data_IF_652802800887
#
_entry.id   IF_652802800887
#
_cell.length_a   1.000
_cell.length_b   1.000
_cell.length_c   1.000
_cell.angle_alpha   90.00
_cell.angle_beta   90.00
_cell.angle_gamma   90.00
#
_symmetry.space_group_name_H-M   'P 1'
#
loop_
_entity.id
_entity.type
_entity.pdbx_description
1 polymer ?
#
# COMPACT_ATOMS: atom_id res chain seq x y z
N UNK A 1 20.78 -10.24 18.20
CA UNK A 1 20.46 -11.11 17.64
C UNK A 1 19.88 -10.86 16.02
N UNK A 2 19.50 -11.71 15.23
CA UNK A 2 19.35 -11.41 13.54
C UNK A 2 18.48 -10.46 13.59
N UNK A 3 19.18 -9.49 12.39
CA UNK A 3 18.44 -8.80 11.55
C UNK A 3 17.23 -9.70 10.14
N UNK A 4 17.13 -10.79 10.54
CA UNK A 4 16.47 -11.96 9.48
C UNK A 4 14.89 -11.86 9.66
N UNK A 5 14.42 -10.75 10.29
CA UNK A 5 12.62 -10.81 10.49
C UNK A 5 12.07 -9.86 9.29
N UNK A 6 12.55 -8.84 8.78
CA UNK A 6 12.12 -8.01 7.85
C UNK A 6 12.85 -8.50 6.42
N UNK A 7 13.97 -8.86 6.16
CA UNK A 7 14.12 -9.84 4.86
C UNK A 7 12.76 -10.40 4.21
N UNK A 8 11.61 -10.33 4.75
CA UNK A 8 10.72 -10.93 3.51
C UNK A 8 10.75 -10.60 2.37
N UNK A 9 11.47 -12.21 2.09
CA UNK A 9 11.93 -12.07 0.45
C UNK A 9 12.04 -10.76 -0.69
N UNK A 10 12.56 -9.83 -0.88
CA UNK A 10 12.47 -8.52 -1.54
C UNK A 10 12.22 -9.41 -3.05
N UNK A 11 12.40 -10.60 -3.79
CA UNK A 11 12.07 -11.37 -4.68
C UNK A 11 10.40 -11.20 -4.79
N UNK A 12 9.70 -11.49 -3.83
CA UNK A 12 8.10 -11.63 -3.64
C UNK A 12 7.37 -10.17 -3.52
N UNK A 13 8.61 -8.85 -3.35
CA UNK A 13 8.04 -7.85 -3.83
C UNK A 13 7.91 -6.89 -5.14
N UNK A 14 8.97 -8.16 -6.00
CA UNK A 14 8.67 -7.11 -7.46
C UNK A 14 7.21 -7.27 -8.02
N UNK A 15 7.42 -6.38 -8.57
CA UNK A 15 6.17 -6.29 -9.57
C UNK A 15 6.74 -6.62 -11.25
N UNK A 16 6.16 -7.21 -11.95
CA UNK A 16 6.33 -7.98 -13.12
C UNK A 16 5.90 -7.07 -14.40
N UNK A 17 5.44 -5.26 -13.95
CA UNK A 17 4.68 -4.45 -15.26
C UNK A 17 3.38 -4.79 -15.19
N UNK A 18 2.75 -6.06 -15.04
CA UNK A 18 1.62 -6.65 -16.00
C UNK A 18 0.46 -5.54 -14.92
N UNK A 19 -0.36 -4.81 -15.61
CA UNK A 19 -1.40 -4.35 -14.93
C UNK A 19 -2.62 -5.18 -14.07
N UNK A 20 -2.91 -6.71 -14.37
CA UNK A 20 -3.65 -7.01 -14.02
C UNK A 20 -2.98 -7.79 -12.95
N UNK A 21 -1.49 -7.76 -12.07
CA UNK A 21 -1.51 -8.19 -10.88
C UNK A 21 -0.58 -6.72 -10.14
N UNK A 22 -1.18 -5.49 -10.73
CA UNK A 22 -0.84 -4.27 -9.85
C UNK A 22 -1.11 -3.61 -8.53
N UNK A 23 -2.38 -4.51 -8.74
CA UNK A 23 -3.42 -3.81 -7.39
C UNK A 23 -2.85 -5.13 -6.30
N UNK A 24 -2.77 -6.36 -6.82
CA UNK A 24 -1.83 -7.49 -5.89
C UNK A 24 -0.52 -7.10 -5.31
N UNK A 25 0.44 -6.62 -5.81
CA UNK A 25 1.31 -5.82 -5.88
C UNK A 25 1.52 -4.53 -4.83
N UNK A 26 0.79 -4.09 -4.90
CA UNK A 26 0.50 -3.08 -3.81
C UNK A 26 0.11 -3.39 -2.95
N UNK A 27 -0.84 -4.25 -2.56
CA UNK A 27 -1.32 -4.57 -1.21
C UNK A 27 0.12 -5.71 -0.49
N UNK A 28 0.44 -6.11 -1.38
CA UNK A 28 1.90 -6.51 -0.99
C UNK A 28 2.94 -5.45 -0.09
N UNK A 29 2.87 -4.37 -1.24
CA UNK A 29 3.94 -2.81 -0.54
C UNK A 29 3.55 -2.46 0.68
N UNK A 30 1.92 -2.24 1.11
CA UNK A 30 1.38 -1.99 1.99
C UNK A 30 1.61 -3.41 3.40
N UNK A 31 1.19 -3.97 2.79
CA UNK A 31 1.70 -4.83 4.27
C UNK A 31 3.34 -4.93 4.50
N UNK A 32 4.02 -5.00 3.64
CA UNK A 32 5.56 -4.82 4.33
C UNK A 32 5.76 -3.47 4.78
N UNK A 33 5.31 -2.48 4.79
CA UNK A 33 5.53 -1.37 5.16
C UNK A 33 4.97 -1.31 6.76
N UNK A 34 3.80 -1.84 6.49
CA UNK A 34 3.24 -1.81 7.87
C UNK A 34 4.24 -2.70 8.88
N UNK A 35 4.32 -3.98 8.91
CA UNK A 35 5.16 -4.67 8.66
C UNK A 35 6.62 -3.93 9.33
N UNK A 36 7.27 -3.52 8.97
CA UNK A 36 8.24 -2.45 9.04
C UNK A 36 8.15 -1.77 10.08
N UNK A 37 6.99 -0.95 9.99
CA UNK A 37 6.56 -0.14 10.83
C UNK A 37 6.04 -0.23 12.46
N UNK A 38 5.99 -1.66 12.42
CA UNK A 38 5.92 -2.54 13.90
C UNK A 38 7.08 -2.92 14.36
N UNK A 39 7.93 -3.37 13.21
CA UNK A 39 8.88 -3.82 13.90
C UNK A 39 9.94 -2.81 14.22
N UNK A 40 9.91 -1.67 13.98
CA UNK A 40 10.68 -0.52 14.30
C UNK A 40 9.96 0.11 15.67
N UNK A 41 8.74 0.06 15.96
CA UNK A 41 8.18 0.10 16.57
C UNK A 41 8.62 -0.65 18.24
N UNK A 42 8.65 -2.15 17.75
CA UNK A 42 8.99 -2.56 19.00
C UNK A 42 10.56 -3.01 18.95
N UNK A 43 11.79 -2.32 17.93
CA UNK A 43 12.89 -2.15 18.28
C UNK A 43 13.04 -1.18 19.51
N UNK A 44 12.39 0.41 19.21
CA UNK A 44 12.55 1.48 19.85
C UNK A 44 12.15 1.24 21.21
N UNK A 45 11.13 0.69 21.43
CA UNK A 45 10.50 0.45 22.53
C UNK A 45 11.23 -0.86 23.25
N UNK A 46 11.90 -1.83 22.85
CA UNK A 46 12.77 -2.53 23.71
C UNK A 46 13.84 -1.50 23.88
N UNK A 47 14.56 -0.85 23.22
CA UNK A 47 15.29 -0.03 23.19
C UNK A 47 15.51 1.30 24.25
N UNK A 48 14.41 1.34 25.21
CA UNK A 48 13.81 2.40 25.69
C UNK A 48 14.24 3.65 25.12
N UNK A 49 13.83 3.92 23.64
CA UNK A 49 13.95 5.12 22.95
C UNK A 49 12.53 5.95 22.76
N UNK A 50 12.92 6.95 21.96
CA UNK A 50 11.54 7.53 21.61
C UNK A 50 11.21 6.74 19.93
N UNK A 51 10.00 6.73 20.27
CA UNK A 51 9.44 5.93 18.89
C UNK A 51 9.21 6.51 17.46
N UNK A 52 8.98 6.32 16.37
CA UNK A 52 8.76 7.94 15.41
C UNK A 52 7.03 7.68 15.49
N UNK A 53 6.66 8.60 15.41
CA UNK A 53 5.00 8.99 15.35
C UNK A 53 4.25 8.81 14.38
N UNK A 54 4.86 9.17 12.83
CA UNK A 54 4.70 8.36 11.51
C UNK A 54 5.27 7.27 11.68
N UNK A 55 4.19 6.46 10.72
CA UNK A 55 4.36 5.08 10.15
C UNK A 55 4.51 5.37 8.71
N UNK A 56 5.73 4.11 8.04
CA UNK A 56 5.96 4.31 7.10
C UNK A 56 4.96 4.39 5.58
N UNK A 57 3.68 3.45 6.21
CA UNK A 57 2.83 3.32 4.68
C UNK A 57 1.71 4.86 4.74
N UNK A 58 2.20 5.86 5.49
CA UNK A 58 1.35 7.19 5.51
C UNK A 58 2.27 7.98 4.71
N UNK A 59 3.26 7.73 4.06
CA UNK A 59 3.59 8.01 3.24
C UNK A 59 3.41 8.10 1.80
N UNK A 60 2.65 6.98 1.84
CA UNK A 60 2.11 6.36 0.15
C UNK A 60 0.57 8.05 0.36
N UNK A 61 0.07 8.35 1.12
CA UNK A 61 -1.20 8.62 1.23
C UNK A 61 -1.20 10.14 0.98
N UNK A 62 -0.12 10.58 2.17
CA UNK A 62 0.23 12.49 1.63
C UNK A 62 1.60 12.47 2.17
N UNK A 63 1.88 13.93 2.13
CA UNK A 63 3.70 14.25 2.75
C UNK A 63 3.69 13.92 4.27
N UNK A 64 3.90 13.46 5.36
CA UNK A 64 4.04 12.94 6.27
C UNK A 64 4.43 14.37 7.37
N UNK A 65 3.60 14.40 8.24
CA UNK A 65 4.08 15.83 8.96
C UNK A 65 4.13 15.33 10.53
N UNK A 66 4.91 16.16 10.91
CA UNK A 66 5.30 15.98 12.25
C UNK A 66 5.21 17.31 12.64
N UNK A 67 4.09 17.25 14.10
CA UNK A 67 3.60 18.13 14.98
C UNK A 67 5.01 18.83 15.57
N UNK A 68 5.18 20.49 15.03
CA UNK A 68 6.15 21.03 15.83
C UNK A 68 5.63 21.90 17.12
N UNK A 69 6.71 21.82 18.61
CA UNK A 69 6.37 21.82 19.63
C UNK A 69 5.99 23.47 19.59
N UNK A 70 5.22 23.71 20.88
CA UNK A 70 5.24 25.21 21.04
C UNK A 70 6.47 25.93 21.36
N UNK A 71 6.14 26.95 21.16
CA UNK A 71 7.28 28.27 21.02
C UNK A 71 8.13 28.22 21.93
N UNK A 72 8.06 27.75 23.43
CA UNK A 72 8.77 27.74 24.82
C UNK A 72 9.52 26.35 24.58
N UNK A 73 10.06 25.89 23.62
CA UNK A 73 11.05 24.12 23.67
C UNK A 73 11.93 23.96 24.57
N UNK A 74 11.71 23.08 25.39
CA UNK A 74 13.22 22.98 25.78
C UNK A 74 13.97 22.36 25.04
N UNK A 75 15.47 22.06 25.65
CA UNK A 75 16.08 21.15 24.46
C UNK A 75 15.84 19.73 24.55
N UNK A 76 14.99 19.22 25.30
CA UNK A 76 14.65 17.93 25.39
C UNK A 76 13.58 17.27 24.11
N UNK A 77 12.88 18.63 24.22
CA UNK A 77 11.68 18.35 22.79
C UNK A 77 12.29 19.11 21.84
N UNK A 78 12.76 19.30 21.33
CA UNK A 78 13.95 20.39 20.19
C UNK A 78 14.26 18.92 19.98
N UNK A 79 15.48 18.54 20.50
CA UNK A 79 15.81 16.34 20.30
C UNK A 79 14.77 16.09 20.16
N UNK A 80 14.04 15.59 20.43
CA UNK A 80 12.95 14.71 20.42
C UNK A 80 11.81 15.49 19.05
N UNK A 81 12.01 16.89 18.50
CA UNK A 81 11.25 17.06 17.49
C UNK A 81 12.25 16.97 16.17
N UNK A 82 13.52 16.97 16.14
CA UNK A 82 14.82 16.84 15.45
C UNK A 82 14.71 15.23 15.11
N UNK A 83 14.48 14.74 15.90
CA UNK A 83 14.50 13.14 15.94
C UNK A 83 13.55 12.60 15.05
N UNK A 84 12.26 13.00 15.10
CA UNK A 84 11.10 12.77 14.76
C UNK A 84 11.06 12.82 12.84
N UNK A 85 11.78 14.35 12.78
CA UNK A 85 12.06 14.82 11.47
C UNK A 85 12.94 13.96 10.82
N UNK A 86 13.73 13.16 11.50
CA UNK A 86 15.10 12.47 10.83
C UNK A 86 14.50 10.50 10.33
N UNK A 87 13.55 10.54 11.66
CA UNK A 87 12.36 9.03 11.39
C UNK A 87 11.35 9.56 9.86
N UNK A 88 10.92 10.98 9.44
CA UNK A 88 10.28 11.24 8.35
C UNK A 88 10.71 10.39 7.16
N UNK A 89 12.28 11.64 7.20
CA UNK A 89 13.35 11.45 5.70
C UNK A 89 14.08 9.87 5.73
N UNK A 90 14.21 9.22 6.91
CA UNK A 90 15.05 7.63 6.87
C UNK A 90 13.60 6.73 6.12
N UNK A 91 12.45 7.37 6.45
CA UNK A 91 11.41 6.56 5.89
C UNK A 91 10.92 6.77 4.91
N UNK A 92 10.83 7.84 4.21
CA UNK A 92 10.80 8.60 2.62
C UNK A 92 11.67 7.52 2.04
N UNK A 93 13.00 7.85 2.00
CA UNK A 93 14.25 7.46 1.74
C UNK A 93 14.10 5.32 2.05
N UNK A 94 13.64 5.03 2.66
CA UNK A 94 13.77 3.60 2.35
C UNK A 94 13.15 3.04 1.77
N UNK A 95 11.22 3.91 1.56
CA UNK A 95 10.10 3.68 0.60
C UNK A 95 10.68 3.75 -1.09
N UNK A 96 11.34 4.56 -1.58
CA UNK A 96 12.34 5.39 -2.96
C UNK A 96 13.31 4.14 -3.27
N UNK A 97 13.90 3.57 -2.23
CA UNK A 97 14.59 2.73 -2.19
C UNK A 97 13.92 1.37 -2.67
N UNK A 98 12.88 0.94 -1.96
CA UNK A 98 12.09 -0.25 -2.15
C UNK A 98 11.57 -0.06 -3.23
N UNK A 99 10.73 1.23 -3.88
CA UNK A 99 9.99 0.90 -5.13
C UNK A 99 11.17 1.19 -6.50
N UNK A 100 12.74 1.46 -6.22
CA UNK A 100 13.50 1.19 -6.85
C UNK A 100 13.67 -0.23 -7.38
N UNK A 101 14.15 -1.09 -6.04
CA UNK A 101 14.36 -1.83 -6.31
C UNK A 101 12.82 -3.19 -6.69
N UNK A 102 11.78 -2.88 -6.68
CA UNK A 102 10.63 -3.68 -6.63
C UNK A 102 9.75 -3.37 -8.38
N UNK A 103 9.97 -1.82 -8.60
CA UNK A 103 9.17 -1.26 -9.66
C UNK A 103 9.59 -1.77 -10.55
N UNK A 104 9.17 -2.48 -11.94
CA UNK A 104 9.95 -2.56 -13.42
C UNK A 104 10.77 -1.84 -13.77
N UNK A 105 11.53 -1.80 -14.02
CA UNK A 105 12.61 -0.79 -15.22
C UNK A 105 12.66 -0.01 -16.33
N UNK A 106 10.52 0.14 -17.00
CA UNK A 106 10.10 0.73 -17.44
C UNK A 106 9.70 2.15 -16.95
N UNK A 107 9.38 1.72 -15.97
CA UNK A 107 8.61 2.84 -15.09
C UNK A 107 9.89 4.11 -14.88
N UNK A 108 10.95 4.03 -14.65
CA UNK A 108 12.22 4.85 -14.85
C UNK A 108 12.20 5.89 -13.08
N UNK A 109 12.47 4.84 -12.14
CA UNK A 109 12.29 5.50 -10.80
C UNK A 109 13.43 6.23 -10.60
N UNK A 110 14.70 6.20 -11.47
CA UNK A 110 15.72 6.35 -11.33
C UNK A 110 15.68 8.22 -11.28
N UNK A 111 14.31 9.02 -12.17
CA UNK A 111 13.57 9.78 -12.78
C UNK A 111 12.86 10.93 -11.41
N UNK A 112 12.30 9.94 -10.60
CA UNK A 112 11.51 10.01 -9.80
C UNK A 112 12.46 10.12 -8.08
N UNK A 113 13.63 10.20 -8.13
CA UNK A 113 13.99 9.96 -6.65
C UNK A 113 13.91 11.48 -5.79
N UNK A 114 13.63 12.39 -6.50
CA UNK A 114 13.86 14.37 -5.98
C UNK A 114 12.16 14.14 -5.50
N UNK A 115 11.53 13.45 -6.06
CA UNK A 115 9.50 13.49 -5.33
C UNK A 115 9.00 12.85 -4.40
N UNK A 116 8.07 13.01 -3.69
CA UNK A 116 7.92 12.91 -2.24
C UNK A 116 7.35 11.63 -3.06
N UNK A 117 6.97 10.36 -1.93
CA UNK A 117 6.81 9.37 -2.13
C UNK A 117 5.29 9.02 -2.30
N UNK A 118 4.37 10.08 -2.05
CA UNK A 118 3.20 9.81 -2.19
C UNK A 118 2.61 10.26 -3.84
N UNK A 119 3.94 11.44 -4.33
CA UNK A 119 3.62 11.28 -6.00
C UNK A 119 3.95 10.33 -6.86
N UNK A 120 4.91 9.87 -6.56
CA UNK A 120 5.34 8.62 -7.07
C UNK A 120 4.51 8.05 -6.91
N UNK A 121 3.76 8.00 -5.80
CA UNK A 121 2.87 6.39 -5.79
C UNK A 121 1.27 6.52 -6.39
N UNK A 122 1.21 8.27 -6.74
CA UNK A 122 -0.02 8.45 -7.44
C UNK A 122 0.10 8.24 -8.95
N UNK A 123 1.45 8.30 -9.09
CA UNK A 123 2.03 8.30 -10.40
C UNK A 123 2.16 7.02 -11.17
N UNK A 124 2.60 5.94 -10.21
CA UNK A 124 2.79 4.42 -10.60
C UNK A 124 1.36 3.93 -10.50
N UNK A 125 0.48 4.73 -9.62
CA UNK A 125 -1.43 4.10 -10.08
C UNK A 125 -2.21 4.49 -11.17
N UNK A 126 -1.57 5.56 -11.65
CA UNK A 126 -1.90 6.60 -13.16
C UNK A 126 -1.25 5.70 -14.37
N UNK A 127 0.02 5.39 -14.39
CA UNK A 127 0.56 4.04 -15.44
C UNK A 127 0.50 2.84 -15.27
N UNK A 128 0.04 2.42 -14.24
CA UNK A 128 -0.20 0.86 -14.06
C UNK A 128 -1.79 0.74 -13.75
N UNK A 129 -2.42 1.53 -12.92
CA UNK A 129 -3.49 1.44 -12.71
C UNK A 129 -4.63 1.96 -13.62
N UNK A 130 -3.98 2.49 -14.41
CA UNK A 130 -5.18 2.72 -15.75
C UNK A 130 -6.52 1.95 -15.53
N UNK A 131 -6.51 0.56 -15.74
CA UNK A 131 -7.06 -0.87 -15.54
C UNK A 131 -7.76 -1.01 -14.58
N UNK A 132 -8.07 -0.85 -13.36
CA UNK A 132 -8.73 -0.77 -12.25
C UNK A 132 -10.56 0.17 -12.51
N UNK A 133 -10.24 0.81 -13.41
CA UNK A 133 -11.70 1.17 -13.62
C UNK A 133 -12.37 0.45 -14.47
N UNK A 134 -11.37 -0.51 -15.64
CA UNK A 134 -11.90 -1.31 -16.55
C UNK A 134 -11.94 -2.66 -15.77
N UNK A 135 -11.74 -2.75 -14.86
CA UNK A 135 -11.20 -4.31 -13.58
C UNK A 135 -12.80 -3.89 -12.68
N UNK A 136 -13.02 -2.81 -12.35
CA UNK A 136 -14.28 -2.60 -11.49
C UNK A 136 -15.68 -2.61 -12.68
N UNK A 137 -15.16 -1.96 -13.73
CA UNK A 137 -16.41 -2.44 -14.59
C UNK A 137 -16.81 -3.57 -14.93
N UNK A 138 -15.71 -4.73 -15.03
CA UNK A 138 -15.28 -6.07 -15.23
C UNK A 138 -15.93 -6.54 -14.45
N UNK A 139 -15.67 -6.46 -13.43
CA UNK A 139 -16.22 -7.25 -11.56
C UNK A 139 -17.78 -6.72 -11.83
N UNK A 140 -18.17 -5.65 -12.11
CA UNK A 140 -19.54 -5.27 -11.92
C UNK A 140 -20.78 -6.09 -12.93
N UNK A 141 -19.84 -6.00 -14.55
CA UNK A 141 -20.25 -6.58 -15.49
C UNK A 141 -20.18 -8.45 -15.17
N UNK A 142 -19.18 -8.69 -14.46
CA UNK A 142 -19.31 -10.33 -14.48
C UNK A 142 -20.02 -10.42 -13.09
N UNK A 143 -20.61 -9.55 -12.06
CA UNK A 143 -22.03 -9.60 -11.11
C UNK A 143 -23.15 -9.45 -12.14
N UNK A 144 -23.05 -8.56 -12.49
CA UNK A 144 -24.67 -8.39 -12.89
C UNK A 144 -24.88 -9.74 -14.27
N UNK A 145 -24.04 -10.47 -14.93
CA UNK A 145 -24.19 -11.42 -15.79
C UNK A 145 -24.24 -12.42 -14.72
N UNK A 146 -23.59 -12.67 -13.70
CA UNK A 146 -24.10 -14.12 -12.68
C UNK A 146 -25.27 -13.60 -12.34
N UNK A 147 -25.94 -12.56 -11.53
CA UNK A 147 -26.66 -12.52 -11.34
C UNK A 147 -28.22 -12.35 -12.31
N UNK A 148 -27.96 -12.06 -13.45
CA UNK A 148 -29.14 -12.36 -14.47
C UNK A 148 -28.93 -13.82 -14.89
N UNK A 149 -28.00 -14.32 -15.09
CA UNK A 149 -27.79 -16.38 -15.37
C UNK A 149 -28.92 -16.82 -14.11
N UNK A 150 -28.28 -16.72 -13.03
CA UNK A 150 -29.06 -17.24 -11.59
C UNK A 150 -30.33 -16.66 -11.38
N UNK A 151 -31.34 -15.09 -11.75
CA UNK A 151 -32.40 -15.01 -11.64
C UNK A 151 -33.22 -16.09 -13.03
N UNK A 152 -32.78 -15.94 -13.95
CA UNK A 152 -33.36 -16.74 -15.49
C UNK A 152 -33.30 -17.85 -15.06
N UNK A 153 -32.11 -18.73 -14.26
CA UNK A 153 -31.95 -20.34 -13.71
C UNK A 153 -33.12 -20.63 -12.81
N UNK A 154 -33.55 -19.03 -11.67
CA UNK A 154 -34.61 -19.23 -11.03
C UNK A 154 -36.26 -19.32 -11.89
N UNK A 155 -36.22 -18.69 -12.60
CA UNK A 155 -37.67 -18.04 -13.51
C UNK A 155 -37.62 -19.36 -14.64
N UNK A 156 -36.76 -20.16 -15.07
CA UNK A 156 -36.91 -21.59 -15.13
C UNK A 156 -37.13 -22.43 -14.70
N UNK A 157 -36.38 -22.67 -13.22
CA UNK A 157 -37.28 -23.97 -12.43
C UNK A 157 -38.79 -23.25 -11.99
N UNK A 158 -38.85 -22.12 -12.07
CA UNK A 158 -40.77 -21.75 -11.22
C UNK A 158 -41.79 -22.15 -12.10
N UNK A 159 -41.24 -21.67 -13.93
CA UNK A 159 -42.27 -22.25 -14.70
C UNK A 159 -42.08 -23.44 -15.13
N UNK A 160 -41.20 -24.74 -14.62
CA UNK A 160 -41.11 -26.14 -15.20
C UNK A 160 -42.03 -26.81 -14.44
N UNK A 161 -42.89 -25.99 -12.94
CA UNK A 161 -43.51 -26.71 -12.03
C UNK A 161 -45.41 -26.36 -12.04
N UNK A 162 -46.22 -26.06 -13.50
CA UNK A 162 -47.14 -25.86 -13.57
C UNK A 162 -48.15 -26.91 -14.78
N UNK A 163 -48.20 -27.75 -13.92
CA UNK A 163 -49.43 -28.75 -14.51
C UNK A 163 -49.38 -30.12 -14.70
N UNK A 164 -49.72 -30.65 -13.74
CA UNK A 164 -50.94 -32.28 -13.71
C UNK A 164 -51.32 -32.26 -12.43
N UNK A 165 -52.36 -32.26 -12.00
CA UNK A 165 -53.19 -32.16 -10.58
C UNK A 165 -54.29 -32.79 -11.68
N UNK A 166 -54.46 -34.69 -11.29
CA UNK A 166 -55.51 -35.59 -11.49
C UNK A 166 -55.86 -34.95 -10.35
#
# INVERSE_FOLDING_TARGET
MSAKGVNGNLAALKFNGKEGDFAGWKDRIIVHLRATSDQRHVEELQANRLKPVVRYEASLQDLPSVAKPTEKFSDKERAGYDLQLAFVAQQESYIKDLLSLTMPSEYKMDKKVHEPVHVIWRDSEKHFGLNTVAGVVGLIKRFEAAVNDDFKSSLMSLNGDEIQLK
#
